data_IF_218849640974
#
_entry.id   IF_218849640974
#
_cell.length_a   1.000
_cell.length_b   1.000
_cell.length_c   1.000
_cell.angle_alpha   90.00
_cell.angle_beta   90.00
_cell.angle_gamma   90.00
#
_symmetry.space_group_name_H-M   'P 1'
#
loop_
_entity.id
_entity.type
_entity.pdbx_description
1 polymer ?
#
# COMPACT_ATOMS: atom_id res chain seq x y z
N UNK A 1 -22.17 17.43 0.92
CA UNK A 1 -20.59 17.04 -0.18
C UNK A 1 -20.10 16.27 0.10
N UNK A 2 -20.13 15.53 -0.87
CA UNK A 2 -19.29 14.31 -1.45
C UNK A 2 -17.34 15.28 -1.88
N UNK A 3 -16.85 14.96 -1.16
CA UNK A 3 -15.18 15.43 -1.16
C UNK A 3 -14.88 14.16 -2.27
N UNK A 4 -14.74 14.32 -3.59
CA UNK A 4 -14.02 13.79 -4.97
C UNK A 4 -12.39 13.13 -4.19
N UNK A 5 -12.40 12.23 -4.06
CA UNK A 5 -10.83 11.66 -3.90
C UNK A 5 -10.02 11.73 -5.02
N UNK A 6 -9.16 12.58 -5.22
CA UNK A 6 -8.25 12.73 -6.23
C UNK A 6 -7.34 11.48 -6.17
N UNK A 7 -7.26 11.07 -6.60
CA UNK A 7 -6.03 9.66 -7.32
C UNK A 7 -5.53 10.45 -8.43
N UNK A 8 -4.30 10.46 -8.60
CA UNK A 8 -3.19 10.72 -9.26
C UNK A 8 -2.70 9.34 -10.27
N UNK A 9 -2.84 8.28 -9.38
CA UNK A 9 -2.53 6.99 -9.45
C UNK A 9 -3.36 5.88 -9.90
N UNK A 10 -4.03 5.81 -10.98
CA UNK A 10 -4.68 5.12 -11.67
C UNK A 10 -4.37 3.68 -12.25
N UNK A 11 -3.84 2.68 -11.68
CA UNK A 11 -3.10 1.82 -11.79
C UNK A 11 -3.63 0.47 -11.91
N UNK A 12 -5.45 0.34 -11.92
CA UNK A 12 -6.71 -0.13 -12.03
C UNK A 12 -6.37 -1.21 -10.53
N UNK A 13 -5.32 -0.43 -9.75
CA UNK A 13 -5.31 -1.31 -8.54
C UNK A 13 -5.87 -0.41 -7.33
N UNK A 14 -6.55 -0.91 -6.40
CA UNK A 14 -7.41 -0.65 -5.21
C UNK A 14 -6.37 0.56 -4.20
N UNK A 15 -6.31 1.37 -4.48
CA UNK A 15 -5.83 3.10 -3.86
C UNK A 15 -6.40 3.30 -2.75
N UNK A 16 -7.69 2.80 -2.44
CA UNK A 16 -8.48 2.75 -0.71
C UNK A 16 -8.20 1.80 -0.35
N UNK A 17 -7.15 0.55 -0.17
CA UNK A 17 -6.20 0.01 0.77
C UNK A 17 -5.31 0.83 1.55
N UNK A 18 -4.67 1.75 0.64
CA UNK A 18 -4.03 2.25 1.38
C UNK A 18 -4.09 3.87 2.41
N UNK A 19 -5.04 4.10 2.03
CA UNK A 19 -5.79 5.87 2.46
C UNK A 19 -7.42 5.79 2.87
N UNK A 20 -7.78 5.83 3.35
CA UNK A 20 -9.34 6.14 3.74
C UNK A 20 -9.71 7.50 3.25
N UNK A 21 -8.97 8.10 3.13
CA UNK A 21 -9.10 9.84 3.28
C UNK A 21 -9.67 10.21 1.70
N UNK A 22 -10.62 10.95 1.53
CA UNK A 22 -11.70 11.65 2.48
C UNK A 22 -12.83 11.16 3.01
N UNK A 23 -12.95 9.73 2.42
CA UNK A 23 -14.06 9.06 3.21
C UNK A 23 -14.09 9.20 4.46
N UNK A 24 -13.12 8.83 5.12
CA UNK A 24 -12.84 8.88 6.60
C UNK A 24 -11.47 9.14 6.89
N UNK A 25 -11.51 9.11 8.37
CA UNK A 25 -9.50 9.35 8.80
C UNK A 25 -8.71 8.12 8.79
N UNK A 26 -7.74 8.20 8.27
CA UNK A 26 -7.14 7.04 7.86
C UNK A 26 -6.43 7.23 9.47
N UNK A 27 -6.52 5.90 10.05
CA UNK A 27 -6.29 5.02 10.90
C UNK A 27 -4.18 4.77 11.12
N UNK A 28 -3.54 4.66 12.05
CA UNK A 28 -2.67 4.21 12.20
C UNK A 28 -1.58 2.95 11.11
N UNK A 29 -2.65 2.87 10.66
CA UNK A 29 -2.45 0.95 9.83
C UNK A 29 -2.48 1.86 8.38
N UNK A 30 -3.45 2.85 7.88
CA UNK A 30 -3.19 3.51 6.77
C UNK A 30 -2.18 4.30 6.43
N UNK A 31 -1.69 4.40 5.29
CA UNK A 31 -0.79 5.43 4.82
C UNK A 31 0.62 4.76 5.00
N UNK A 32 0.41 3.31 4.90
CA UNK A 32 1.93 2.43 5.50
C UNK A 32 2.66 2.21 6.29
N UNK A 33 2.83 1.86 7.60
CA UNK A 33 3.72 1.85 8.73
C UNK A 33 4.79 0.89 8.17
N UNK A 34 6.14 1.62 7.81
CA UNK A 34 7.65 1.47 7.24
C UNK A 34 8.19 0.21 8.83
N UNK A 35 8.64 -0.61 8.46
CA UNK A 35 9.65 -1.37 9.25
C UNK A 35 10.68 -1.64 8.17
N UNK A 36 11.91 -1.48 9.01
CA UNK A 36 12.91 -1.49 8.28
C UNK A 36 13.51 -2.79 8.19
N UNK A 37 14.43 -2.99 7.07
CA UNK A 37 14.47 -4.27 7.22
C UNK A 37 14.01 -5.90 7.33
N UNK A 38 12.60 -5.55 7.42
CA UNK A 38 11.84 -6.75 7.18
C UNK A 38 12.14 -7.55 6.30
N UNK A 39 12.63 -8.74 6.64
CA UNK A 39 13.32 -9.44 5.63
C UNK A 39 12.94 -11.42 6.27
N UNK A 40 12.75 -11.98 5.29
CA UNK A 40 11.84 -13.99 5.59
C UNK A 40 12.07 -14.28 4.19
N UNK A 41 12.28 -15.97 4.38
CA UNK A 41 11.83 -16.37 3.19
C UNK A 41 10.67 -17.57 3.27
N UNK A 42 10.40 -17.85 2.08
CA UNK A 42 9.23 -18.67 1.95
C UNK A 42 9.34 -19.86 2.29
N UNK A 43 8.36 -20.43 3.29
CA UNK A 43 8.84 -21.69 4.44
C UNK A 43 7.66 -22.73 3.19
N UNK A 44 7.26 -22.37 2.22
CA UNK A 44 6.49 -23.55 1.47
C UNK A 44 6.68 -22.41 -0.40
N UNK A 45 6.46 -23.61 -1.01
CA UNK A 45 6.45 -22.64 -2.64
C UNK A 45 5.08 -22.03 -2.65
N UNK A 46 5.14 -20.89 -3.59
CA UNK A 46 4.26 -20.10 -3.93
C UNK A 46 3.72 -20.60 -5.14
N UNK A 47 2.14 -21.09 -5.54
CA UNK A 47 1.51 -21.12 -6.31
C UNK A 47 0.98 -20.03 -7.28
N UNK A 48 0.33 -20.03 -8.72
CA UNK A 48 -0.09 -18.96 -9.09
C UNK A 48 -1.67 -19.17 -8.60
N UNK A 49 -2.14 -19.68 -7.92
CA UNK A 49 -3.94 -19.91 -7.05
C UNK A 49 -3.84 -19.78 -5.78
N UNK A 50 -2.57 -19.41 -5.26
CA UNK A 50 -2.11 -19.52 -3.38
C UNK A 50 -3.00 -17.91 -3.10
N UNK A 51 -3.28 -18.15 -1.91
CA UNK A 51 -4.45 -17.38 -1.53
C UNK A 51 -3.84 -16.40 0.09
N UNK A 52 -3.00 -17.31 0.25
CA UNK A 52 -1.63 -16.90 1.47
C UNK A 52 -0.79 -17.08 0.94
N UNK A 53 0.56 -16.71 2.15
CA UNK A 53 1.80 -16.70 1.39
C UNK A 53 2.66 -17.55 2.84
N UNK A 54 3.13 -18.56 2.75
CA UNK A 54 3.93 -19.16 4.15
C UNK A 54 4.87 -19.13 4.26
N UNK A 55 5.64 -18.38 5.19
CA UNK A 55 7.07 -17.96 5.60
C UNK A 55 7.64 -18.45 6.63
N UNK A 56 8.83 -18.43 7.11
CA UNK A 56 9.34 -18.86 8.21
C UNK A 56 9.53 -17.72 9.43
N UNK A 57 9.19 -16.26 9.12
CA UNK A 57 8.70 -15.27 10.67
C UNK A 57 8.61 -14.42 9.88
N UNK A 58 7.68 -13.76 10.47
CA UNK A 58 6.73 -12.30 9.76
C UNK A 58 6.41 -11.32 10.62
N UNK A 59 7.15 -11.49 12.07
CA UNK A 59 6.83 -10.68 12.89
C UNK A 59 7.68 -9.73 12.82
N UNK A 60 8.61 -9.21 12.13
CA UNK A 60 9.36 -7.52 12.00
C UNK A 60 8.29 -7.08 10.66
N UNK A 61 7.42 -7.48 10.27
CA UNK A 61 6.60 -7.18 9.14
C UNK A 61 5.47 -6.23 10.11
N UNK A 62 5.23 -4.93 8.90
CA UNK A 62 3.47 -4.58 9.59
C UNK A 62 2.66 -5.55 9.30
N UNK A 63 1.38 -5.32 10.41
CA UNK A 63 0.18 -5.86 9.94
C UNK A 63 -0.60 -6.31 8.39
N UNK A 64 -0.61 -5.11 7.96
CA UNK A 64 -0.59 -5.04 6.22
C UNK A 64 0.17 -3.91 5.71
N UNK A 65 0.13 -4.59 4.72
CA UNK A 65 1.20 -3.77 3.91
C UNK A 65 1.82 -4.58 2.50
N UNK A 66 2.77 -4.42 1.58
CA UNK A 66 3.42 -4.79 0.54
C UNK A 66 4.29 -5.59 0.73
N UNK A 67 4.62 -6.56 0.40
CA UNK A 67 5.74 -7.20 0.19
C UNK A 67 6.03 -7.09 -1.46
N UNK A 68 7.77 -7.65 -1.54
CA UNK A 68 8.32 -8.24 -2.42
C UNK A 68 8.71 -9.27 -2.19
N UNK A 69 8.33 -10.37 -3.20
CA UNK A 69 9.19 -11.64 -3.46
C UNK A 69 10.26 -11.69 -4.63
N UNK A 70 11.44 -12.16 -4.51
CA UNK A 70 12.68 -12.54 -5.30
C UNK A 70 12.96 -13.53 -5.44
N UNK A 71 13.18 -13.70 -6.55
CA UNK A 71 14.39 -15.22 -6.79
C UNK A 71 15.42 -15.75 -5.77
N UNK A 72 15.38 -16.69 -5.06
CA UNK A 72 16.31 -17.37 -3.95
C UNK A 72 17.77 -17.12 -4.56
N UNK A 73 18.47 -16.85 -3.63
CA UNK A 73 19.89 -16.61 -3.35
C UNK A 73 20.54 -17.26 -5.31
N UNK A 74 21.19 -16.44 -6.06
CA UNK A 74 22.18 -17.28 -7.05
C UNK A 74 21.13 -17.44 -7.98
N UNK A 75 19.79 -16.45 -7.92
CA UNK A 75 18.88 -16.54 -9.30
C UNK A 75 18.97 -15.17 -9.36
N UNK A 76 18.41 -15.13 -11.41
CA UNK A 76 18.28 -13.93 -11.45
C UNK A 76 16.47 -13.93 -12.10
N UNK A 77 16.20 -12.88 -12.26
CA UNK A 77 14.60 -12.64 -12.50
C UNK A 77 14.23 -11.32 -11.99
N UNK A 78 12.93 -11.10 -12.56
CA UNK A 78 12.44 -10.01 -11.96
C UNK A 78 11.35 -10.32 -10.38
N UNK A 79 11.40 -9.53 -9.41
CA UNK A 79 10.60 -9.75 -8.19
C UNK A 79 8.87 -9.52 -8.21
N UNK A 80 8.26 -9.77 -7.74
CA UNK A 80 6.86 -9.76 -7.82
C UNK A 80 6.55 -9.18 -6.76
N UNK A 81 5.53 -7.95 -6.75
CA UNK A 81 4.96 -7.46 -5.79
C UNK A 81 3.62 -7.71 -5.05
N UNK A 82 3.17 -7.86 -3.86
CA UNK A 82 1.93 -8.92 -3.39
C UNK A 82 1.58 -7.59 -2.19
N UNK A 83 0.48 -6.89 -2.29
CA UNK A 83 -0.29 -6.38 -1.11
C UNK A 83 -0.92 -7.89 -0.71
N UNK A 84 -0.50 -7.71 0.85
CA UNK A 84 -2.05 -8.16 2.03
C UNK A 84 -2.57 -7.80 3.09
N UNK A 85 -3.40 -7.75 3.61
CA UNK A 85 -4.37 -7.07 4.32
C UNK A 85 -4.76 -7.33 5.39
N UNK A 86 -3.66 -8.97 5.83
CA UNK A 86 -3.56 -9.82 6.97
C UNK A 86 -2.78 -10.04 7.22
N UNK A 87 -1.92 -10.77 8.53
CA UNK A 87 -1.12 -11.27 8.68
C UNK A 87 -1.29 -12.19 9.92
N UNK A 88 -1.03 -13.81 9.87
CA UNK A 88 -0.78 -14.39 11.20
C UNK A 88 0.18 -14.76 11.69
N UNK A 89 0.78 -15.39 12.05
CA UNK A 89 2.17 -16.02 12.90
C UNK A 89 2.76 -16.97 11.60
N UNK A 90 3.69 -16.72 10.60
CA UNK A 90 4.20 -16.77 9.58
C UNK A 90 2.95 -17.14 8.43
N UNK A 91 2.35 -16.31 8.05
CA UNK A 91 1.04 -16.59 6.91
C UNK A 91 0.40 -14.80 7.08
N UNK A 92 0.80 -14.61 5.61
CA UNK A 92 0.15 -13.16 4.68
C UNK A 92 -0.83 -14.32 4.38
N UNK A 93 -2.23 -12.82 4.48
CA UNK A 93 -3.00 -13.25 3.88
C UNK A 93 -4.16 -12.70 3.03
N UNK A 94 -4.77 -12.53 2.62
CA UNK A 94 -5.76 -11.73 1.84
C UNK A 94 -4.66 -10.96 0.39
N UNK A 95 -4.40 -11.85 -0.35
CA UNK A 95 -3.55 -11.62 -1.24
C UNK A 95 -3.94 -10.43 -2.27
N UNK A 96 -3.20 -9.50 -2.77
CA UNK A 96 -3.51 -8.91 -4.18
C UNK A 96 -1.90 -9.56 -4.27
N UNK A 97 -2.19 -10.43 -5.73
CA UNK A 97 -0.74 -10.75 -6.11
C UNK A 97 -0.50 -9.41 -7.51
N UNK A 98 1.20 -10.30 -8.28
CA UNK A 98 1.20 -8.57 -8.93
C UNK A 98 1.03 -7.57 -9.40
N UNK A 99 0.96 -6.60 -7.62
CA UNK A 99 0.15 -5.80 -7.21
C UNK A 99 1.69 -4.83 -8.22
N UNK A 100 1.49 -3.34 -7.91
CA UNK A 100 1.53 -2.49 -8.41
C UNK A 100 2.57 -3.22 -10.06
N UNK A 101 1.77 -3.30 -10.77
CA UNK A 101 2.31 -3.56 -12.08
C UNK A 101 3.16 -5.13 -12.27
N UNK A 102 4.02 -5.63 -11.29
CA UNK A 102 4.58 -6.42 -11.45
C UNK A 102 3.95 -7.61 -11.80
N UNK A 103 4.82 -8.73 -12.11
CA UNK A 103 4.00 -10.12 -12.69
C UNK A 103 3.71 -10.92 -11.47
N UNK A 104 2.65 -11.68 -11.71
CA UNK A 104 2.29 -12.78 -10.61
C UNK A 104 3.53 -14.04 -11.05
N UNK A 105 3.71 -14.38 -10.41
CA UNK A 105 5.11 -15.88 -11.09
C UNK A 105 4.67 -16.84 -9.64
N UNK A 106 4.88 -18.52 -9.81
CA UNK A 106 5.29 -19.26 -8.81
C UNK A 106 6.59 -18.87 -8.29
N UNK A 107 6.73 -19.32 -6.63
CA UNK A 107 7.94 -19.10 -6.27
C UNK A 107 8.40 -19.87 -5.42
N UNK A 108 9.73 -20.95 -5.50
CA UNK A 108 9.63 -21.68 -4.92
C UNK A 108 10.43 -21.55 -3.64
N UNK A 109 10.23 -22.42 -2.87
CA UNK A 109 10.63 -22.66 -0.90
C UNK A 109 11.78 -21.85 -0.79
N UNK A 110 11.99 -20.70 -0.30
CA UNK A 110 14.02 -20.44 0.32
C UNK A 110 13.54 -18.73 -0.68
N UNK A 111 12.41 -18.45 -1.78
CA UNK A 111 12.49 -17.45 -2.00
C UNK A 111 12.47 -16.46 -0.71
N UNK A 112 13.38 -15.29 -1.46
CA UNK A 112 13.29 -14.23 -0.31
C UNK A 112 11.49 -13.21 -0.34
N UNK A 113 11.74 -12.77 0.74
CA UNK A 113 10.18 -11.46 1.04
C UNK A 113 10.70 -10.72 1.92
N UNK A 114 10.73 -9.68 0.89
CA UNK A 114 11.61 -8.30 1.75
C UNK A 114 9.82 -7.17 1.89
N UNK A 115 9.80 -6.53 2.66
CA UNK A 115 9.30 -5.73 3.09
C UNK A 115 9.99 -3.97 2.40
N UNK A 116 9.50 -3.47 1.62
CA UNK A 116 10.25 -2.12 1.20
C UNK A 116 9.11 -1.23 0.74
N UNK A 117 9.23 0.29 1.24
CA UNK A 117 8.74 1.52 0.76
C UNK A 117 8.82 1.51 -0.74
N UNK A 118 7.33 1.60 -1.18
CA UNK A 118 7.18 1.52 -2.71
C UNK A 118 6.74 2.69 -3.33
N UNK A 119 6.63 2.71 -4.34
CA UNK A 119 6.11 4.30 -5.21
C UNK A 119 4.73 4.20 -4.38
N UNK A 120 3.75 3.24 -4.08
CA UNK A 120 2.25 3.39 -3.91
C UNK A 120 1.98 4.04 -2.52
N UNK A 121 3.04 3.95 -2.05
CA UNK A 121 2.86 4.13 -0.38
C UNK A 121 3.47 5.65 -0.32
N UNK A 122 4.32 6.32 -1.29
CA UNK A 122 4.55 7.88 -1.05
C UNK A 122 3.15 8.33 -1.84
N UNK A 123 2.76 7.57 -3.08
CA UNK A 123 1.57 8.71 -3.82
C UNK A 123 0.32 8.44 -2.55
N UNK A 124 0.05 7.55 -2.20
CA UNK A 124 -1.15 7.56 -1.04
C UNK A 124 -0.93 8.58 -0.28
N UNK A 125 0.64 9.02 0.30
CA UNK A 125 0.45 10.21 0.80
C UNK A 125 0.70 11.40 0.46
N UNK A 126 1.41 11.19 -0.48
CA UNK A 126 0.86 12.80 -1.55
C UNK A 126 -0.55 12.58 -1.82
N UNK A 127 -1.54 11.17 -2.41
CA UNK A 127 -2.81 11.98 -2.55
C UNK A 127 -3.78 12.46 -1.56
N UNK A 128 -3.79 11.93 -0.21
CA UNK A 128 -4.04 12.67 0.73
C UNK A 128 -3.50 13.54 1.53
N UNK A 129 -2.49 14.38 1.30
CA UNK A 129 -2.00 16.06 1.49
C UNK A 129 -2.64 16.56 0.52
N UNK A 130 -2.72 16.51 -0.72
CA UNK A 130 -3.17 16.94 -1.87
C UNK A 130 -5.08 17.30 -1.43
N UNK A 131 -5.37 15.94 -1.34
CA UNK A 131 -7.06 16.20 -0.77
C UNK A 131 -7.49 16.75 0.74
N UNK A 132 -6.18 16.72 1.45
CA UNK A 132 -6.30 17.93 2.71
C UNK A 132 -6.34 19.11 2.42
N UNK A 133 -5.44 19.37 1.33
CA UNK A 133 -5.01 21.22 0.69
C UNK A 133 -6.36 21.30 -0.07
N UNK A 134 -6.81 20.48 -0.85
CA UNK A 134 -8.15 20.57 -1.76
C UNK A 134 -9.16 21.06 -0.30
N UNK A 135 -9.61 20.76 0.80
CA UNK A 135 -11.04 20.64 1.64
C UNK A 135 -10.22 21.82 2.42
N UNK A 136 -9.14 22.04 2.67
CA UNK A 136 -8.79 23.32 3.52
C UNK A 136 -8.95 24.58 2.81
N UNK A 137 -8.18 24.29 1.25
CA UNK A 137 -8.57 25.41 0.63
C UNK A 137 -6.74 26.38 0.98
N UNK A 138 -6.12 27.28 -0.05
CA UNK A 138 -5.13 28.32 -0.29
C UNK A 138 -5.60 29.75 0.07
N UNK A 139 -4.97 30.69 1.21
CA UNK A 139 -5.69 31.74 1.83
C UNK A 139 -5.16 32.61 0.39
N UNK A 140 -4.96 32.32 -0.48
CA UNK A 140 -4.96 33.72 -1.68
C UNK A 140 -5.82 33.32 -2.55
N UNK A 141 -6.39 32.21 -3.07
CA UNK A 141 -7.38 31.73 -3.37
C UNK A 141 -7.92 30.56 -3.41
N UNK A 142 -8.86 30.82 -2.29
CA UNK A 142 -9.60 29.45 -1.97
C UNK A 142 -10.75 29.24 -3.04
N UNK A 143 -10.92 27.76 -2.96
CA UNK A 143 -12.31 27.32 -3.57
C UNK A 143 -13.12 27.34 -2.79
N UNK A 144 -14.60 27.77 -3.55
CA UNK A 144 -15.29 28.16 -3.12
C UNK A 144 -16.05 26.81 -1.79
N UNK A 145 -15.89 25.51 -2.08
CA UNK A 145 -15.87 24.78 -1.60
C UNK A 145 -15.03 24.37 -0.46
N UNK A 146 -13.81 24.76 -0.26
CA UNK A 146 -12.83 24.79 0.92
C UNK A 146 -13.52 25.05 2.16
N UNK A 147 -12.69 24.80 3.18
CA UNK A 147 -12.69 25.66 4.74
C UNK A 147 -12.46 27.11 4.36
N UNK A 148 -11.51 27.66 3.72
CA UNK A 148 -11.10 29.00 3.62
C UNK A 148 -12.07 29.77 2.71
N UNK A 149 -12.87 29.08 1.54
CA UNK A 149 -13.48 29.90 0.90
C UNK A 149 -14.76 29.43 1.57
N UNK A 150 -15.43 28.87 2.20
CA UNK A 150 -16.30 29.15 3.06
C UNK A 150 -16.21 30.23 4.19
N UNK A 151 -15.19 30.00 4.77
CA UNK A 151 -15.00 31.26 5.54
C UNK A 151 -14.94 32.83 5.32
N UNK A 152 -14.49 32.89 4.26
CA UNK A 152 -14.07 34.02 3.90
C UNK A 152 -15.60 35.11 2.80
N UNK A 153 -16.85 33.82 3.10
CA UNK A 153 -17.85 34.26 2.39
C UNK A 153 -18.82 34.53 3.80
N UNK A 154 -18.34 34.18 4.73
CA UNK A 154 -19.02 34.77 6.03
C UNK A 154 -18.72 36.16 6.73
N UNK A 155 -17.88 36.97 5.84
CA UNK A 155 -17.38 38.22 6.68
C UNK A 155 -17.85 39.12 4.89
#
# INVERSE_FOLDING_TARGET
>A
MAVTKISSYDTGYVTGNLSLYPEAIDSRYQLYEAKNNAETKLSQSLTYTAKFILVENNDSFPSTGIIRIGPPPGQSGAAEMIYYDNKSQGTFKNLIRGFAGSRQNPWPVGSYVTSAVFAEHHNSIKDAIINIETNVGVETNPLSTSLNGILKTQE
#
